data_IF_439378387649
#
_entry.id   IF_439378387649
#
_cell.length_a   1.000
_cell.length_b   1.000
_cell.length_c   1.000
_cell.angle_alpha   90.00
_cell.angle_beta   90.00
_cell.angle_gamma   90.00
#
_symmetry.space_group_name_H-M   'P 1'
#
loop_
_entity.id
_entity.type
_entity.pdbx_description
1 polymer ?
#
# COMPACT_ATOMS: atom_id res chain seq x y z
N UNK A 1 -15.90 50.41 27.01
CA UNK A 1 -16.88 49.71 27.74
C UNK A 1 -17.28 48.85 26.48
N UNK A 2 -16.72 47.52 26.69
CA UNK A 2 -15.52 46.56 26.88
C UNK A 2 -15.94 45.76 25.85
N UNK A 3 -14.33 45.15 25.34
CA UNK A 3 -13.72 44.12 25.84
C UNK A 3 -13.85 43.18 25.74
N UNK A 4 -13.09 42.24 24.74
CA UNK A 4 -12.62 41.12 24.79
C UNK A 4 -13.69 39.58 25.40
N UNK A 5 -13.77 38.65 24.58
CA UNK A 5 -13.28 37.10 24.86
C UNK A 5 -14.21 36.39 24.19
N UNK A 6 -13.67 35.19 23.19
CA UNK A 6 -13.71 33.92 23.25
C UNK A 6 -14.89 33.34 24.00
N UNK A 7 -14.83 31.58 23.08
CA UNK A 7 -15.42 30.73 23.91
C UNK A 7 -17.16 30.50 23.63
N UNK A 8 -17.69 29.98 22.68
CA UNK A 8 -18.20 28.82 21.84
C UNK A 8 -17.83 28.08 20.85
N UNK A 9 -17.19 27.27 21.66
CA UNK A 9 -17.21 26.06 20.96
C UNK A 9 -18.43 25.18 20.60
N UNK A 10 -18.64 24.58 19.58
CA UNK A 10 -19.34 22.68 19.33
C UNK A 10 -20.39 23.18 18.47
N UNK A 11 -19.97 22.18 17.43
CA UNK A 11 -21.48 22.32 16.53
C UNK A 11 -21.65 22.69 15.41
N UNK A 12 -20.72 22.04 14.14
CA UNK A 12 -20.95 22.33 13.07
C UNK A 12 -20.56 21.81 11.98
N UNK A 13 -20.75 20.84 11.66
CA UNK A 13 -19.93 19.40 11.27
C UNK A 13 -19.38 19.81 9.43
N UNK A 14 -17.86 18.85 9.75
CA UNK A 14 -17.60 18.88 8.12
C UNK A 14 -18.51 17.98 7.56
N UNK A 15 -19.26 18.24 6.46
CA UNK A 15 -19.35 18.28 5.36
C UNK A 15 -18.55 17.52 4.67
N UNK A 16 -18.22 15.95 4.67
CA UNK A 16 -17.40 15.36 4.22
C UNK A 16 -17.78 14.79 2.56
N UNK A 17 -17.68 15.64 1.16
CA UNK A 17 -17.61 15.46 0.29
C UNK A 17 -16.70 15.93 -1.06
N UNK A 18 -15.81 15.85 -0.30
CA UNK A 18 -14.80 16.21 -1.33
C UNK A 18 -14.48 14.71 -2.72
N UNK A 19 -15.17 15.17 -3.79
CA UNK A 19 -14.93 14.13 -4.89
C UNK A 19 -13.89 13.84 -4.59
N UNK A 20 -13.26 12.39 -5.35
CA UNK A 20 -11.92 12.15 -4.99
C UNK A 20 -11.09 12.44 -6.33
N UNK A 21 -11.63 13.01 -7.33
CA UNK A 21 -11.07 13.98 -8.35
C UNK A 21 -10.24 15.48 -7.77
N UNK A 22 -11.46 15.78 -6.56
CA UNK A 22 -10.63 17.16 -5.96
C UNK A 22 -9.24 17.04 -5.10
N UNK A 23 -9.53 15.69 -4.54
CA UNK A 23 -8.10 15.43 -3.78
C UNK A 23 -6.70 14.78 -4.55
N UNK A 24 -7.51 14.13 -5.71
CA UNK A 24 -6.31 13.86 -6.72
C UNK A 24 -5.99 14.78 -7.29
N UNK A 25 -6.28 16.44 -7.73
CA UNK A 25 -5.48 17.77 -8.81
C UNK A 25 -5.11 18.58 -7.04
N UNK A 26 -5.21 17.83 -5.88
CA UNK A 26 -4.85 18.63 -4.52
C UNK A 26 -3.01 18.16 -4.35
N UNK A 27 -2.92 16.72 -4.26
CA UNK A 27 -1.83 15.83 -4.35
C UNK A 27 -1.04 16.07 -5.65
N UNK A 28 -1.72 16.15 -6.99
CA UNK A 28 -1.30 16.39 -8.29
C UNK A 28 -0.10 17.64 -8.33
N UNK A 29 -1.00 18.49 -7.77
CA UNK A 29 -0.54 20.30 -7.46
C UNK A 29 0.73 20.23 -6.17
N UNK A 30 0.67 19.67 -5.27
CA UNK A 30 1.37 19.84 -3.85
C UNK A 30 2.69 18.63 -4.19
N UNK A 31 2.96 17.80 -5.18
CA UNK A 31 3.65 16.49 -5.21
C UNK A 31 3.80 16.21 -6.91
N UNK A 32 4.10 17.36 -7.78
CA UNK A 32 4.24 16.95 -9.23
C UNK A 32 5.49 16.03 -10.14
N UNK A 33 6.23 15.38 -9.34
CA UNK A 33 6.84 14.41 -9.75
C UNK A 33 6.52 12.81 -8.93
N UNK A 34 5.05 12.81 -8.26
CA UNK A 34 5.06 11.66 -8.17
C UNK A 34 3.72 10.82 -8.85
N UNK A 35 3.04 12.00 -9.94
CA UNK A 35 1.89 11.36 -10.45
C UNK A 35 2.35 11.12 -11.77
N UNK A 36 2.55 9.72 -12.34
CA UNK A 36 2.62 9.74 -13.76
C UNK A 36 0.68 9.63 -14.24
N UNK A 37 0.22 10.40 -15.40
CA UNK A 37 -0.77 10.39 -15.48
C UNK A 37 -1.49 8.92 -16.20
N UNK A 38 -1.10 7.96 -15.70
CA UNK A 38 -2.05 6.50 -16.20
C UNK A 38 -3.28 6.04 -15.51
N UNK A 39 -3.86 7.18 -14.40
CA UNK A 39 -4.93 6.92 -13.71
C UNK A 39 -6.35 6.87 -15.01
N UNK A 40 -6.52 5.88 -16.08
CA UNK A 40 -7.62 5.90 -16.45
C UNK A 40 -8.81 5.45 -15.29
N UNK A 41 -9.55 5.24 -14.37
CA UNK A 41 -10.57 5.09 -13.61
C UNK A 41 -11.79 4.24 -14.49
N UNK A 42 -11.38 3.98 -16.02
CA UNK A 42 -12.66 3.16 -16.56
C UNK A 42 -11.95 2.21 -17.98
N UNK A 43 -10.45 1.90 -17.52
CA UNK A 43 -9.93 0.65 -17.99
C UNK A 43 -10.19 -0.43 -17.44
N UNK A 44 -11.23 -1.40 -18.56
CA UNK A 44 -11.17 -2.76 -17.21
C UNK A 44 -10.19 -3.80 -17.45
N UNK A 45 -9.14 -3.35 -18.26
CA UNK A 45 -7.54 -4.04 -18.48
C UNK A 45 -6.85 -3.82 -16.84
N UNK A 46 -6.93 -2.99 -16.55
CA UNK A 46 -6.78 -2.27 -14.73
C UNK A 46 -6.97 -3.24 -13.93
N UNK A 47 -8.42 -3.16 -14.05
CA UNK A 47 -8.88 -4.31 -13.04
C UNK A 47 -8.95 -5.42 -13.09
N UNK A 48 -8.93 -5.82 -13.90
CA UNK A 48 -8.32 -7.54 -14.40
C UNK A 48 -6.69 -7.64 -13.74
N UNK A 49 -6.05 -7.07 -14.03
CA UNK A 49 -4.85 -6.76 -13.71
C UNK A 49 -4.10 -6.77 -12.09
N UNK A 50 -5.51 -5.56 -11.30
CA UNK A 50 -5.16 -5.56 -10.11
C UNK A 50 -5.73 -6.93 -9.01
N UNK A 51 -6.66 -7.42 -9.52
CA UNK A 51 -7.40 -8.91 -9.41
C UNK A 51 -6.53 -9.98 -9.68
N UNK A 52 -5.58 -10.18 -10.79
CA UNK A 52 -4.41 -10.94 -10.80
C UNK A 52 -3.47 -10.80 -9.74
N UNK A 53 -3.14 -9.17 -9.62
CA UNK A 53 -1.99 -9.15 -8.46
C UNK A 53 -2.35 -9.74 -7.05
N UNK A 54 -3.94 -9.54 -6.58
CA UNK A 54 -3.87 -9.81 -5.68
C UNK A 54 -3.99 -10.99 -5.63
N UNK A 55 -4.54 -12.21 -6.57
CA UNK A 55 -4.56 -13.72 -6.66
C UNK A 55 -2.51 -13.54 -6.13
N UNK A 56 -1.50 -13.52 -6.73
CA UNK A 56 -0.61 -13.34 -6.94
C UNK A 56 0.40 -13.48 -5.11
N UNK A 57 -0.59 -11.66 -4.71
CA UNK A 57 -0.27 -12.07 -3.69
C UNK A 57 -0.78 -13.02 -2.47
N UNK A 58 -1.69 -13.33 -2.48
CA UNK A 58 -2.81 -14.17 -1.60
C UNK A 58 -1.43 -15.94 -1.49
N UNK A 59 -1.17 -15.73 -3.00
CA UNK A 59 -0.65 -17.57 -3.22
C UNK A 59 0.85 -16.96 -2.49
N UNK A 60 1.92 -16.16 -2.65
CA UNK A 60 2.96 -15.64 -2.09
C UNK A 60 2.58 -15.81 -0.98
N UNK A 61 1.50 -15.15 -0.08
CA UNK A 61 1.66 -15.06 1.14
C UNK A 61 1.18 -16.40 2.04
N UNK A 62 0.67 -17.30 1.16
CA UNK A 62 0.38 -18.87 1.86
C UNK A 62 1.90 -19.36 1.52
N UNK A 63 2.86 -19.46 0.46
CA UNK A 63 4.05 -20.03 0.50
C UNK A 63 4.80 -19.16 1.72
N UNK A 64 4.66 -17.94 1.88
CA UNK A 64 5.62 -17.81 3.05
C UNK A 64 5.10 -17.84 3.94
N UNK A 65 4.07 -18.49 4.53
CA UNK A 65 3.79 -18.91 6.42
C UNK A 65 3.87 -20.31 5.97
N UNK A 66 3.47 -21.25 4.88
CA UNK A 66 4.08 -22.11 5.19
C UNK A 66 5.30 -22.94 4.75
N UNK A 67 6.06 -22.29 4.31
CA UNK A 67 7.34 -22.90 3.90
C UNK A 67 8.46 -22.10 4.77
N UNK A 68 8.40 -21.08 4.62
CA UNK A 68 9.18 -19.93 5.03
C UNK A 68 8.49 -19.76 7.28
N UNK A 69 7.42 -19.80 7.61
CA UNK A 69 7.14 -19.79 8.71
C UNK A 69 6.85 -18.61 9.29
N UNK A 70 6.37 -17.51 8.43
CA UNK A 70 6.09 -16.10 8.45
C UNK A 70 4.77 -15.80 9.32
N UNK A 71 4.80 -16.12 10.84
CA UNK A 71 3.54 -15.46 11.63
C UNK A 71 2.86 -14.68 10.86
N UNK A 72 3.40 -13.87 10.06
CA UNK A 72 2.71 -12.66 9.74
C UNK A 72 3.42 -12.18 8.03
N UNK A 73 2.52 -12.12 7.22
CA UNK A 73 2.09 -11.32 5.56
C UNK A 73 1.49 -10.43 5.75
N UNK A 74 1.64 -9.19 5.26
CA UNK A 74 0.83 -8.08 4.97
C UNK A 74 1.22 -7.79 3.80
N UNK A 75 -0.09 -7.31 2.54
CA UNK A 75 0.40 -6.46 1.44
C UNK A 75 0.25 -5.27 1.78
N UNK A 76 1.61 -3.93 1.40
CA UNK A 76 1.27 -2.73 0.98
C UNK A 76 1.84 -1.86 -0.24
N UNK A 77 2.08 -0.62 -0.34
CA UNK A 77 1.95 0.23 -1.47
C UNK A 77 0.79 -0.30 -2.45
N UNK A 78 1.20 0.09 -3.68
CA UNK A 78 0.13 0.27 -4.70
C UNK A 78 -1.29 -0.66 -4.62
N UNK A 79 -0.70 -1.73 -4.39
CA UNK A 79 -2.12 -3.14 -4.10
C UNK A 79 -2.96 -2.69 -3.06
N UNK A 80 -2.91 -2.09 -2.09
CA UNK A 80 -3.86 -1.49 -0.95
C UNK A 80 -3.97 -0.70 -1.39
N UNK A 81 -3.80 0.50 -2.43
CA UNK A 81 -4.52 2.22 -2.70
C UNK A 81 -4.41 2.05 -3.88
N UNK A 82 -5.91 1.60 -4.33
CA UNK A 82 -6.33 1.44 -5.52
C UNK A 82 -5.77 2.79 -6.42
N UNK A 83 -5.97 3.84 -5.72
CA UNK A 83 -5.81 5.39 -6.58
C UNK A 83 -3.90 5.20 -7.04
N UNK A 84 -3.37 4.39 -6.71
CA UNK A 84 -1.83 4.31 -7.25
C UNK A 84 -1.62 2.86 -7.55
N UNK A 85 -2.78 2.26 -7.86
CA UNK A 85 -2.08 0.53 -9.13
C UNK A 85 -2.33 1.32 -10.20
N UNK A 86 -1.30 0.88 -10.88
CA UNK A 86 -1.28 1.24 -12.46
C UNK A 86 -0.41 -0.31 -13.09
N UNK A 87 -0.57 0.07 -14.21
CA UNK A 87 -0.50 -1.51 -15.25
C UNK A 87 0.98 -1.54 -14.97
N UNK A 88 2.39 -0.68 -14.05
CA UNK A 88 3.56 -0.67 -13.96
C UNK A 88 3.38 -1.52 -12.42
N UNK A 89 2.76 -1.35 -11.78
CA UNK A 89 2.48 -2.22 -10.28
C UNK A 89 3.05 -3.04 -10.12
N UNK A 90 3.75 -3.66 -8.97
CA UNK A 90 4.32 -4.91 -8.24
C UNK A 90 3.19 -4.94 -7.91
N UNK A 91 3.81 -6.13 -6.56
CA UNK A 91 3.08 -7.22 -5.34
C UNK A 91 4.18 -6.31 -4.15
N UNK A 92 3.69 -5.37 -3.49
CA UNK A 92 4.54 -5.68 -2.52
C UNK A 92 3.86 -6.19 -1.10
N UNK A 93 4.63 -7.05 -0.62
CA UNK A 93 4.61 -7.52 0.67
C UNK A 93 5.61 -7.54 1.81
N UNK A 94 5.11 -7.39 2.76
CA UNK A 94 5.91 -7.63 4.22
C UNK A 94 6.05 -8.87 5.08
N UNK A 95 6.31 -9.05 5.49
CA UNK A 95 6.52 -10.99 6.60
C UNK A 95 7.46 -10.88 7.45
N UNK A 96 6.62 -10.99 8.34
CA UNK A 96 7.61 -10.92 9.61
C UNK A 96 8.09 -12.46 10.34
N UNK A 97 9.07 -12.39 11.17
CA UNK A 97 9.61 -13.71 11.49
C UNK A 97 10.10 -14.90 10.74
N UNK A 98 10.42 -14.53 9.33
CA UNK A 98 11.39 -15.57 8.75
C UNK A 98 13.01 -15.50 9.00
N UNK A 99 13.75 -16.52 9.43
CA UNK A 99 15.04 -16.31 10.12
C UNK A 99 15.85 -15.77 9.01
N UNK A 100 16.89 -15.40 9.10
CA UNK A 100 17.57 -14.14 8.27
C UNK A 100 18.32 -14.59 7.25
N UNK A 101 18.50 -16.22 7.81
CA UNK A 101 19.21 -17.32 6.87
C UNK A 101 18.12 -18.20 5.81
N UNK A 102 17.48 -17.54 5.88
CA UNK A 102 16.03 -18.74 5.13
C UNK A 102 15.39 -16.71 4.20
N UNK A 103 15.60 -15.79 4.71
CA UNK A 103 14.78 -14.24 4.34
C UNK A 103 14.94 -14.41 2.30
N UNK A 104 16.24 -14.75 2.27
CA UNK A 104 16.39 -14.63 0.86
C UNK A 104 16.28 -15.81 -0.15
N UNK A 105 16.04 -16.77 0.35
CA UNK A 105 15.49 -17.61 -0.45
C UNK A 105 13.84 -18.12 -0.09
N UNK A 106 13.15 -17.00 1.14
CA UNK A 106 11.99 -16.61 0.77
C UNK A 106 11.25 -15.78 -0.13
N UNK A 107 12.40 -14.61 -0.57
CA UNK A 107 12.52 -13.36 -1.62
C UNK A 107 12.48 -14.50 -2.94
N UNK A 108 13.48 -15.45 -3.41
CA UNK A 108 13.40 -16.49 -4.68
C UNK A 108 12.38 -17.24 -4.94
N UNK A 109 11.74 -17.86 -3.34
CA UNK A 109 10.53 -18.45 -4.15
C UNK A 109 9.32 -17.94 -4.09
N UNK A 110 8.96 -16.25 -4.04
CA UNK A 110 7.75 -15.61 -4.17
C UNK A 110 7.92 -14.70 -5.79
N UNK A 111 9.39 -14.23 -6.09
CA UNK A 111 9.76 -13.46 -6.89
C UNK A 111 9.48 -14.59 -8.46
N UNK A 112 9.71 -16.06 -8.10
CA UNK A 112 9.53 -16.29 -9.71
C UNK A 112 7.94 -16.93 -9.55
N UNK A 113 6.78 -16.75 -9.06
CA UNK A 113 5.26 -16.57 -8.99
C UNK A 113 4.46 -16.84 -10.34
N UNK A 114 5.37 -15.37 -11.02
CA UNK A 114 4.26 -14.60 -11.82
C UNK A 114 5.26 -14.16 -12.56
N UNK A 115 5.32 -14.55 -14.04
CA UNK A 115 5.69 -13.67 -15.14
C UNK A 115 5.25 -12.24 -15.18
N UNK A 116 3.68 -11.83 -14.51
CA UNK A 116 3.15 -10.77 -15.22
C UNK A 116 3.43 -9.77 -14.07
N UNK A 117 3.92 -10.48 -12.81
CA UNK A 117 3.86 -9.13 -11.42
C UNK A 117 5.56 -9.74 -10.66
N UNK A 118 6.12 -8.62 -10.70
CA UNK A 118 7.25 -9.09 -9.41
C UNK A 118 6.63 -8.87 -7.86
N UNK A 119 7.18 -9.67 -7.35
CA UNK A 119 6.66 -10.23 -6.20
C UNK A 119 8.11 -8.97 -5.46
N UNK A 120 7.89 -7.98 -4.13
CA UNK A 120 8.87 -7.15 -3.52
C UNK A 120 8.70 -7.91 -2.19
N UNK A 121 9.45 -8.42 -1.72
CA UNK A 121 9.26 -9.25 -0.40
C UNK A 121 10.23 -8.32 0.49
N UNK A 122 9.71 -7.57 1.22
CA UNK A 122 10.51 -6.86 2.80
C UNK A 122 10.41 -7.68 4.22
N UNK A 123 11.32 -7.71 4.33
CA UNK A 123 11.48 -7.79 6.10
C UNK A 123 11.80 -6.34 6.97
N UNK A 124 10.20 -6.44 7.88
CA UNK A 124 9.62 -4.93 8.82
C UNK A 124 10.97 -5.41 10.04
N UNK A 125 11.50 -6.04 9.95
CA UNK A 125 12.35 -5.85 11.02
C UNK A 125 13.92 -6.13 10.92
N UNK A 126 14.65 -6.13 9.56
CA UNK A 126 15.44 -5.53 9.49
C UNK A 126 15.50 -4.21 8.44
N UNK A 127 14.51 -3.43 8.47
CA UNK A 127 14.30 -2.02 8.53
C UNK A 127 14.12 -1.08 9.94
N UNK A 128 14.90 0.17 9.80
CA UNK A 128 14.90 1.51 10.93
C UNK A 128 13.92 1.78 10.99
N UNK A 129 13.02 2.63 11.85
CA UNK A 129 11.87 2.34 12.65
C UNK A 129 10.78 3.37 11.85
N UNK A 130 11.31 4.26 11.03
CA UNK A 130 10.23 4.83 9.95
C UNK A 130 9.28 4.18 9.07
N UNK A 131 10.10 3.01 8.34
CA UNK A 131 9.16 2.25 7.86
C UNK A 131 8.54 0.86 8.42
N UNK A 132 8.85 0.83 9.63
CA UNK A 132 7.95 0.06 10.52
C UNK A 132 6.97 0.57 11.57
N UNK A 133 7.17 2.11 11.40
CA UNK A 133 6.05 2.63 11.71
C UNK A 133 4.97 2.96 10.92
N UNK A 134 5.44 3.39 8.95
CA UNK A 134 4.72 3.74 8.19
C UNK A 134 3.94 2.16 8.36
N UNK A 135 4.29 0.93 8.58
CA UNK A 135 3.38 -0.27 8.11
C UNK A 135 2.38 -0.40 9.06
N UNK A 136 2.69 -0.13 10.66
CA UNK A 136 2.02 -0.18 11.66
C UNK A 136 0.39 0.76 11.76
N UNK A 137 0.63 2.06 11.23
CA UNK A 137 -0.49 3.10 10.97
C UNK A 137 -1.49 2.45 10.17
N UNK A 138 -0.93 1.26 9.33
CA UNK A 138 -2.70 0.48 8.49
C UNK A 138 -3.15 -0.33 9.12
N UNK A 139 -3.92 -0.26 10.51
CA UNK A 139 -4.73 -0.37 11.56
C UNK A 139 -5.88 0.99 12.29
#
# INVERSE_FOLDING_TARGET
MGDEADNAVLAGGLNMGTQPDELAAYYARKYPLTFTDDFSPTDPSLTERYKEAWQVAVIAAAILKMRYGAPKVVAFGSLVDRSRFTRWSDVDLAAWGIPDDRFYAAVGAVTGLSEKFRVDLVDPEAYRDSLRRAIETWW
#
